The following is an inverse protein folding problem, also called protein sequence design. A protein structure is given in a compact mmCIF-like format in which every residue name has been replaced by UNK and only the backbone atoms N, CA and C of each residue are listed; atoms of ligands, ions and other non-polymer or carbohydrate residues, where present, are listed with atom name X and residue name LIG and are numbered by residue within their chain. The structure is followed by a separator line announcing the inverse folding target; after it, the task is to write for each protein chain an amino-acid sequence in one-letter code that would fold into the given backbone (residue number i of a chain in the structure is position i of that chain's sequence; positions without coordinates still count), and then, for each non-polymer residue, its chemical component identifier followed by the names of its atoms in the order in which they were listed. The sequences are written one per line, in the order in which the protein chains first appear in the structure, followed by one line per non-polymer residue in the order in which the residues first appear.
data_IF_096288775436
#
_entry.id   IF_096288775436
#
_cell.length_a   1.000
_cell.length_b   1.000
_cell.length_c   1.000
_cell.angle_alpha   90.00
_cell.angle_beta   90.00
_cell.angle_gamma   90.00
#
_symmetry.space_group_name_H-M   'P 1'
#
loop_
_entity.id
_entity.type
_entity.pdbx_description
1 polymer ?
#
# COMPACT_ATOMS: atom_id res chain seq x y z
N UNK A 1 -1.20 22.28 -8.36
CA UNK A 1 -1.22 21.47 -7.18
C UNK A 1 -0.47 21.29 -6.41
N UNK A 2 -0.56 21.42 -5.04
CA UNK A 2 0.11 21.07 -3.93
C UNK A 2 0.79 19.81 -3.80
N UNK A 3 2.07 19.48 -3.51
CA UNK A 3 3.16 17.86 -3.38
C UNK A 3 3.34 17.87 -2.62
N UNK A 4 4.27 16.96 -1.35
CA UNK A 4 5.48 16.67 -1.21
C UNK A 4 6.31 16.28 -1.66
N UNK A 5 7.23 16.86 -2.48
CA UNK A 5 8.33 16.86 -2.95
C UNK A 5 9.61 15.94 -2.30
N UNK A 6 10.28 14.73 -2.90
CA UNK A 6 11.55 14.63 -2.56
C UNK A 6 12.43 15.47 -3.48
N UNK A 7 13.52 16.33 -3.52
CA UNK A 7 14.34 16.73 -4.01
C UNK A 7 15.51 15.78 -4.26
N UNK A 8 16.47 15.50 -3.53
CA UNK A 8 17.20 14.78 -3.73
C UNK A 8 16.95 13.66 -2.50
N UNK A 9 18.02 12.77 -2.45
CA UNK A 9 17.93 11.29 -1.18
C UNK A 9 18.44 12.42 -0.34
N UNK A 10 18.03 11.73 0.83
CA UNK A 10 18.54 12.23 2.25
C UNK A 10 17.78 13.35 2.60
N UNK A 11 17.48 13.91 2.11
CA UNK A 11 16.62 15.40 1.93
C UNK A 11 15.33 15.09 2.66
N UNK A 12 14.84 16.15 3.16
CA UNK A 12 13.25 16.24 3.77
C UNK A 12 12.77 16.74 2.66
N UNK A 13 10.92 15.60 2.52
CA UNK A 13 10.27 16.44 1.31
C UNK A 13 9.88 17.77 1.98
N UNK A 14 9.82 18.13 0.82
CA UNK A 14 9.65 19.69 0.61
C UNK A 14 8.05 20.09 -0.33
N UNK A 15 7.16 20.46 0.73
CA UNK A 15 5.58 20.76 0.15
C UNK A 15 5.88 22.20 -0.99
N UNK A 16 5.72 21.68 -1.88
CA UNK A 16 5.71 22.37 -3.39
C UNK A 16 4.44 22.49 -4.30
N UNK A 17 4.25 23.69 -5.03
CA UNK A 17 3.28 24.41 -6.06
C UNK A 17 4.24 23.02 -7.37
N UNK A 18 3.30 22.51 -7.92
CA UNK A 18 3.23 21.47 -9.04
C UNK A 18 2.23 21.54 -10.22
N UNK A 19 2.60 21.39 -11.60
CA UNK A 19 1.58 21.17 -12.32
C UNK A 19 0.47 20.21 -12.05
N UNK A 20 -0.57 20.09 -12.14
CA UNK A 20 -1.45 18.75 -12.08
C UNK A 20 -1.01 17.76 -13.62
N UNK A 21 -0.83 16.44 -12.96
CA UNK A 21 -0.30 15.38 -14.07
C UNK A 21 -1.61 15.39 -15.09
N UNK A 22 -0.79 14.99 -16.39
CA UNK A 22 -1.77 15.26 -17.37
C UNK A 22 -2.61 13.69 -17.72
N UNK A 23 -3.34 13.52 -18.38
CA UNK A 23 -4.08 11.70 -18.60
C UNK A 23 -4.06 11.47 -19.81
N UNK A 24 -3.68 10.33 -20.26
CA UNK A 24 -3.61 10.25 -21.11
C UNK A 24 -5.10 9.10 -21.21
N UNK A 25 -5.24 8.71 -22.57
CA UNK A 25 -6.83 8.12 -23.00
C UNK A 25 -7.50 6.90 -22.27
N UNK A 26 -6.36 5.81 -22.03
CA UNK A 26 -6.59 4.91 -20.91
C UNK A 26 -6.55 5.14 -19.45
N UNK A 27 -6.06 6.01 -19.01
CA UNK A 27 -5.71 7.41 -17.91
C UNK A 27 -7.00 7.76 -16.92
N UNK A 28 -7.07 7.59 -15.73
CA UNK A 28 -8.02 8.04 -14.52
C UNK A 28 -7.01 9.52 -14.00
N UNK A 29 -7.72 10.63 -14.05
CA UNK A 29 -7.27 11.67 -12.74
C UNK A 29 -7.77 11.83 -11.46
N UNK A 30 -6.93 11.26 -10.20
CA UNK A 30 -8.01 10.86 -8.63
C UNK A 30 -7.52 12.37 -8.09
N UNK A 31 -8.95 13.11 -7.69
CA UNK A 31 -8.55 13.98 -6.14
C UNK A 31 -8.15 13.26 -5.17
N UNK A 32 -6.30 12.82 -4.79
CA UNK A 32 -6.29 12.38 -3.53
C UNK A 32 -7.27 12.86 -2.13
N UNK A 33 -7.84 11.74 -1.43
CA UNK A 33 -8.29 12.09 -0.44
C UNK A 33 -7.24 11.84 1.00
N UNK A 34 -6.42 10.48 0.86
CA UNK A 34 -5.70 9.94 1.74
C UNK A 34 -4.82 9.27 1.02
N UNK A 35 -3.56 9.46 1.65
CA UNK A 35 -2.45 8.32 1.27
C UNK A 35 -1.98 7.91 2.63
N UNK A 36 -1.61 6.82 2.38
CA UNK A 36 -0.87 5.84 3.82
C UNK A 36 0.36 6.20 3.76
N UNK A 37 1.33 6.00 4.96
CA UNK A 37 2.93 6.57 5.14
C UNK A 37 3.16 4.80 5.27
N UNK A 38 3.64 4.59 3.85
CA UNK A 38 4.86 3.11 3.98
C UNK A 38 6.49 3.28 4.71
N UNK A 39 6.59 2.31 5.35
CA UNK A 39 8.02 2.36 5.50
C UNK A 39 8.75 2.67 4.16
N UNK A 40 8.47 1.73 3.01
CA UNK A 40 8.96 2.01 1.70
C UNK A 40 9.27 3.60 1.64
N UNK A 41 8.28 4.60 1.88
CA UNK A 41 8.32 5.68 1.55
C UNK A 41 9.88 6.46 1.81
N UNK A 42 10.09 5.89 3.48
CA UNK A 42 11.41 6.61 4.29
C UNK A 42 12.82 5.76 3.56
N UNK A 43 11.81 4.39 2.97
CA UNK A 43 13.55 3.90 2.42
C UNK A 43 13.35 4.58 1.02
N UNK A 44 13.07 4.89 0.63
CA UNK A 44 13.14 5.40 -1.09
C UNK A 44 13.85 6.87 -0.59
N UNK A 45 13.36 7.86 0.20
CA UNK A 45 13.76 9.08 1.03
C UNK A 45 15.22 8.68 1.81
N UNK A 46 15.93 7.77 2.03
CA UNK A 46 16.82 7.54 2.62
C UNK A 46 17.80 6.56 1.71
N UNK A 47 17.43 6.59 0.51
CA UNK A 47 18.33 5.51 -0.26
C UNK A 47 18.28 4.40 -0.43
N UNK A 48 17.92 3.63 0.45
CA UNK A 48 18.03 2.42 0.83
C UNK A 48 17.20 1.41 0.61
N UNK A 49 16.26 1.68 -0.63
CA UNK A 49 15.25 0.54 -1.29
C UNK A 49 15.71 1.42 -3.00
N UNK A 50 14.54 1.61 -3.61
CA UNK A 50 14.03 2.27 -5.33
C UNK A 50 14.74 3.50 -4.98
N UNK A 51 15.31 3.97 -5.73
CA UNK A 51 15.73 5.42 -6.33
C UNK A 51 15.10 5.52 -7.80
N UNK A 52 14.14 6.55 -7.53
CA UNK A 52 12.81 7.25 -8.49
C UNK A 52 13.86 8.31 -9.57
N UNK A 53 13.53 8.58 -10.47
CA UNK A 53 14.22 9.86 -11.13
C UNK A 53 13.37 10.73 -9.90
N UNK A 54 14.90 11.96 -9.81
CA UNK A 54 14.58 13.13 -8.75
C UNK A 54 14.03 14.69 -10.08
N UNK A 55 13.86 15.21 -9.39
CA UNK A 55 12.60 15.27 -8.25
C UNK A 55 11.57 14.22 -8.04
N UNK A 56 10.86 13.75 -6.93
CA UNK A 56 10.01 12.18 -7.01
C UNK A 56 8.69 12.69 -5.91
N UNK A 57 7.71 12.70 -6.40
CA UNK A 57 6.31 12.54 -5.44
C UNK A 57 5.84 11.14 -4.87
N UNK A 58 6.76 10.52 -3.67
CA UNK A 58 6.64 9.65 -3.25
C UNK A 58 4.75 9.31 -2.85
N UNK A 59 4.20 8.03 -2.24
CA UNK A 59 3.31 7.72 -1.86
C UNK A 59 2.38 6.58 -2.46
N UNK A 60 2.36 4.99 -2.19
CA UNK A 60 1.95 4.81 -3.04
C UNK A 60 1.00 3.76 -1.93
N UNK A 61 0.07 4.28 -1.05
CA UNK A 61 -1.22 3.60 -0.47
C UNK A 61 -2.05 5.02 -0.70
N UNK A 62 -2.19 5.33 -1.90
CA UNK A 62 -3.38 6.58 -1.81
C UNK A 62 -4.72 5.62 -2.11
N UNK A 63 -5.71 6.89 -1.67
CA UNK A 63 -7.39 6.26 -1.89
C UNK A 63 -7.63 8.01 -1.87
N UNK A 64 -8.48 7.91 -3.38
CA UNK A 64 -9.03 9.25 -3.74
C UNK A 64 -10.32 9.02 -4.73
N UNK A 65 -10.86 10.09 -5.20
CA UNK A 65 -12.15 10.03 -5.81
C UNK A 65 -11.60 10.61 -7.67
N UNK A 66 -12.13 9.68 -8.18
CA UNK A 66 -12.16 10.25 -9.90
C UNK A 66 -12.55 11.45 -10.48
N UNK A 67 -11.65 12.32 -10.22
CA UNK A 67 -11.64 13.89 -10.71
C UNK A 67 -12.01 13.74 -12.60
N UNK A 68 -11.38 13.29 -13.48
CA UNK A 68 -10.87 13.14 -14.67
C UNK A 68 -10.94 11.88 -15.20
N UNK A 69 -11.32 11.18 -16.28
CA UNK A 69 -10.82 9.97 -17.24
C UNK A 69 -10.53 10.43 -18.67
N UNK A 70 -9.94 9.42 -19.02
CA UNK A 70 -9.40 10.04 -20.88
C UNK A 70 -10.64 8.97 -21.38
N UNK A 71 -10.82 9.32 -22.84
CA UNK A 71 -11.67 9.22 -23.44
C UNK A 71 -11.70 7.46 -23.87
N UNK A 72 -11.03 6.46 -23.26
CA UNK A 72 -11.09 5.09 -23.68
C UNK A 72 -11.60 4.45 -22.17
N UNK A 73 -11.36 5.30 -20.84
CA UNK A 73 -11.79 4.76 -20.20
C UNK A 73 -12.93 4.31 -19.81
N UNK A 74 -13.35 2.66 -18.88
CA UNK A 74 -14.63 2.54 -19.27
C UNK A 74 -14.85 2.04 -17.42
N UNK A 75 -16.35 1.51 -17.14
CA UNK A 75 -16.54 1.08 -16.06
C UNK A 75 -16.26 1.87 -14.58
N UNK A 76 -15.85 3.26 -14.37
CA UNK A 76 -15.80 4.18 -13.65
C UNK A 76 -16.69 5.72 -13.52
N UNK A 77 -16.83 5.86 -12.48
CA UNK A 77 -17.89 7.61 -13.13
C UNK A 77 -16.57 8.43 -12.28
N UNK A 78 -17.04 10.11 -12.57
CA UNK A 78 -16.25 10.84 -11.58
C UNK A 78 -17.47 11.24 -10.37
N UNK A 79 -16.26 11.40 -8.73
CA UNK A 79 -16.28 11.30 -7.66
C UNK A 79 -16.12 9.94 -7.58
N UNK A 80 -16.57 9.03 -8.03
CA UNK A 80 -16.41 7.27 -7.33
C UNK A 80 -14.91 7.19 -6.63
N UNK A 81 -14.85 6.62 -5.49
CA UNK A 81 -13.62 6.23 -4.70
C UNK A 81 -13.01 5.11 -5.36
N UNK A 82 -11.90 4.90 -5.38
CA UNK A 82 -11.06 4.33 -5.76
C UNK A 82 -9.40 4.42 -5.14
N UNK A 83 -8.68 3.01 -5.62
CA UNK A 83 -7.19 2.82 -5.23
C UNK A 83 -6.64 2.46 -6.19
N UNK A 84 -5.36 2.49 -6.22
CA UNK A 84 -4.42 1.63 -7.05
C UNK A 84 -3.83 0.22 -6.82
N UNK A 85 -3.90 -0.74 -7.94
CA UNK A 85 -3.03 -1.54 -7.71
C UNK A 85 -1.55 -0.91 -8.07
N UNK A 86 -0.93 -0.76 -7.61
CA UNK A 86 0.82 0.30 -7.39
C UNK A 86 1.53 -0.38 -8.71
N UNK A 87 1.37 -1.67 -9.10
CA UNK A 87 2.53 -2.10 -10.13
C UNK A 87 1.45 -1.89 -11.32
N UNK A 88 2.68 -1.19 -12.29
CA UNK A 88 2.29 -0.77 -13.69
C UNK A 88 2.92 -2.31 -14.24
N UNK A 89 1.99 -3.34 -14.95
CA UNK A 89 2.28 -4.73 -15.26
C UNK A 89 1.89 -4.64 -16.98
N UNK A 90 2.82 -5.01 -17.67
CA UNK A 90 2.86 -5.45 -19.11
C UNK A 90 1.38 -6.25 -19.43
N UNK A 91 0.79 -7.05 -18.66
CA UNK A 91 -0.98 -7.99 -18.41
C UNK A 91 -0.36 -9.19 -19.43
N UNK A 92 0.77 -9.91 -19.76
CA UNK A 92 0.83 -10.78 -21.87
C UNK A 92 1.82 -12.02 -20.45
N UNK A 93 3.07 -11.23 -19.55
CA UNK A 93 4.04 -12.12 -19.47
C UNK A 93 2.99 -13.25 -18.87
N UNK A 94 3.86 -14.49 -18.41
CA UNK A 94 3.57 -15.82 -17.64
C UNK A 94 3.05 -15.82 -15.95
N UNK A 95 3.89 -14.70 -15.39
CA UNK A 95 3.74 -14.06 -14.17
C UNK A 95 2.03 -13.37 -14.46
N UNK A 96 1.99 -12.25 -14.99
CA UNK A 96 0.66 -11.30 -15.25
C UNK A 96 -0.66 -12.46 -15.71
N UNK A 97 -0.33 -13.54 -16.61
CA UNK A 97 -1.74 -14.62 -16.84
C UNK A 97 -1.78 -15.40 -15.72
N UNK A 98 -1.02 -15.58 -14.46
CA UNK A 98 -1.13 -16.70 -13.63
C UNK A 98 -1.31 -15.72 -12.10
N UNK A 99 -2.12 -14.70 -12.04
CA UNK A 99 -1.94 -14.09 -11.22
C UNK A 99 -1.04 -13.44 -10.09
N UNK A 100 0.04 -13.29 -10.55
CA UNK A 100 1.60 -12.82 -10.02
C UNK A 100 2.02 -12.09 -10.54
N UNK A 101 1.29 -10.85 -11.06
CA UNK A 101 1.68 -9.85 -11.35
C UNK A 101 2.71 -8.81 -10.83
N UNK A 102 3.10 -8.91 -9.75
CA UNK A 102 4.30 -8.82 -8.63
C UNK A 102 5.79 -9.20 -9.47
N UNK A 103 5.41 -9.81 -10.34
CA UNK A 103 6.63 -10.87 -10.42
C UNK A 103 6.52 -10.54 -12.41
N UNK A 104 5.97 -9.63 -12.47
CA UNK A 104 5.80 -9.10 -13.94
C UNK A 104 7.68 -8.87 -14.13
N UNK A 105 7.13 -8.90 -15.44
CA UNK A 105 8.91 -9.63 -16.25
C UNK A 105 9.14 -8.10 -17.07
N UNK A 106 7.40 -7.45 -17.25
CA UNK A 106 8.26 -6.10 -17.86
C UNK A 106 7.03 -5.06 -17.28
N UNK A 107 7.61 -5.10 -15.87
CA UNK A 107 7.14 -3.83 -15.18
C UNK A 107 7.21 -1.93 -15.57
N UNK A 108 6.47 -1.24 -15.75
CA UNK A 108 6.26 -0.19 -16.55
C UNK A 108 6.49 1.07 -15.30
N UNK A 109 6.58 0.70 -14.18
CA UNK A 109 6.79 1.45 -12.74
C UNK A 109 5.73 0.93 -11.78
N UNK A 110 6.20 1.66 -10.91
CA UNK A 110 5.41 1.10 -9.07
C UNK A 110 4.64 2.69 -8.47
N UNK A 111 3.51 2.76 -8.95
CA UNK A 111 3.52 4.18 -8.47
C UNK A 111 3.26 4.34 -6.80
N UNK A 112 3.91 5.71 -6.88
CA UNK A 112 4.44 6.18 -5.45
C UNK A 112 5.69 5.76 -5.19
N UNK A 113 6.49 5.32 -5.47
CA UNK A 113 7.70 4.72 -5.58
C UNK A 113 9.19 4.05 -6.68
N UNK A 114 8.54 4.15 -8.24
CA UNK A 114 9.58 4.34 -9.21
C UNK A 114 8.43 5.54 -10.22
N UNK A 115 7.33 5.32 -10.00
CA UNK A 115 6.73 6.41 -10.74
C UNK A 115 5.20 7.46 -9.47
N UNK A 116 5.33 9.00 -10.12
CA UNK A 116 4.76 9.47 -9.05
C UNK A 116 3.69 9.25 -8.40
N UNK A 117 3.71 9.72 -7.35
CA UNK A 117 2.55 9.07 -6.14
C UNK A 117 1.47 9.71 -5.45
N UNK A 118 0.95 9.75 -4.74
CA UNK A 118 0.09 9.97 -3.45
C UNK A 118 0.06 11.02 -2.79
N UNK A 119 1.32 11.54 -2.48
CA UNK A 119 1.57 12.52 -1.76
C UNK A 119 1.51 13.72 -2.48
N UNK A 120 0.34 13.82 -2.59
CA UNK A 120 -0.21 15.03 -4.06
C UNK A 120 -1.37 15.34 -3.97
N UNK A 121 -2.42 16.24 -3.97
CA UNK A 121 -3.53 16.67 -4.43
C UNK A 121 -3.95 16.11 -5.39
N UNK A 122 -3.42 15.38 -6.51
CA UNK A 122 -4.01 15.00 -7.22
C UNK A 122 -3.00 13.76 -7.90
N UNK A 123 -3.27 12.33 -8.33
CA UNK A 123 -2.71 11.91 -8.77
C UNK A 123 -3.06 10.76 -9.77
N UNK A 124 -2.19 10.09 -10.68
CA UNK A 124 -2.50 9.46 -12.09
C UNK A 124 -2.54 7.67 -12.10
N UNK A 125 -3.86 7.04 -12.61
CA UNK A 125 -3.10 5.53 -12.59
C UNK A 125 -3.71 5.26 -14.03
N UNK A 126 -3.42 4.18 -14.78
CA UNK A 126 -4.23 3.44 -15.84
C UNK A 126 -5.85 3.03 -15.71
N UNK A 127 -6.76 3.08 -15.81
CA UNK A 127 -8.07 2.78 -15.69
C UNK A 127 -7.93 0.99 -15.12
N UNK A 128 -7.12 0.45 -16.00
CA UNK A 128 -7.30 -0.87 -15.47
C UNK A 128 -6.08 -1.72 -14.45
N UNK A 129 -5.13 -0.48 -13.91
CA UNK A 129 -5.08 -0.51 -11.94
C UNK A 129 -5.77 0.43 -11.02
N UNK A 130 -7.11 0.47 -11.03
CA UNK A 130 -7.74 0.89 -10.22
C UNK A 130 -8.48 0.10 -10.15
N UNK A 131 -9.27 -0.19 -8.51
CA UNK A 131 -9.96 -0.87 -7.90
C UNK A 131 -10.78 -0.11 -7.08
N UNK A 132 -12.47 -0.54 -7.40
CA UNK A 132 -13.33 -0.19 -6.61
C UNK A 132 -13.18 0.00 -5.43
N UNK A 133 -13.66 0.48 -4.54
CA UNK A 133 -13.67 0.64 -3.17
C UNK A 133 -15.02 0.01 -2.74
N UNK A 134 -15.47 -0.65 -1.95
CA UNK A 134 -16.93 -1.15 -1.55
C UNK A 134 -17.00 -0.49 -0.79
N UNK A 135 -18.77 -0.10 -0.78
CA UNK A 135 -19.84 0.98 -0.28
C UNK A 135 -19.29 0.54 1.52
N UNK A 136 -19.08 1.79 2.03
CA UNK A 136 -18.46 1.32 3.95
C UNK A 136 -17.74 1.69 4.47
N UNK A 137 -16.67 1.48 3.12
CA UNK A 137 -14.97 1.69 3.82
C UNK A 137 -15.17 3.13 3.01
N UNK A 138 -13.98 3.79 4.52
CA UNK A 138 -13.57 5.06 4.49
C UNK A 138 -12.08 4.99 3.83
N UNK A 139 -11.84 6.38 3.11
CA UNK A 139 -10.77 6.70 2.06
C UNK A 139 -9.44 6.12 2.90
N UNK A 140 -9.50 6.55 4.19
CA UNK A 140 -8.12 6.10 5.30
C UNK A 140 -7.56 4.81 5.35
N UNK A 141 -8.56 3.98 5.56
CA UNK A 141 -8.60 2.81 5.09
C UNK A 141 -8.92 1.91 3.78
N UNK A 142 -9.12 2.55 2.92
CA UNK A 142 -9.17 1.91 1.34
C UNK A 142 -7.73 2.56 0.84
N UNK A 143 -7.15 3.62 1.31
CA UNK A 143 -5.56 3.96 0.97
C UNK A 143 -4.59 3.01 1.75
N UNK A 144 -4.50 1.83 2.70
CA UNK A 144 -3.62 1.17 3.12
C UNK A 144 -4.46 -0.46 1.70
N UNK A 145 -4.75 -0.04 1.15
CA UNK A 145 -5.19 -1.82 0.48
C UNK A 145 -4.31 -1.60 -0.58
N UNK A 146 -3.62 -0.67 -1.35
CA UNK A 146 -2.74 -0.50 -2.07
C UNK A 146 -1.22 -1.12 -1.74
N UNK A 147 -0.91 -1.14 -0.44
CA UNK A 147 0.34 -1.73 0.28
C UNK A 147 0.34 -2.83 1.29
N UNK A 148 -0.11 -1.94 2.89
CA UNK A 148 -0.11 -3.00 3.64
C UNK A 148 -1.22 -4.10 3.95
N UNK A 149 -2.57 -3.78 3.53
CA UNK A 149 -3.37 -5.38 3.42
C UNK A 149 -3.36 -5.60 2.38
N UNK A 150 -3.04 -5.55 1.26
CA UNK A 150 -2.81 -6.63 -0.02
C UNK A 150 -1.99 -7.28 0.44
N UNK A 151 -0.84 -7.15 0.99
CA UNK A 151 0.75 -7.73 1.54
C UNK A 151 0.34 -8.39 2.54
N UNK A 152 -0.59 -8.22 3.71
CA UNK A 152 -1.28 -8.96 4.95
C UNK A 152 -2.04 -10.23 4.01
N UNK A 153 -2.64 -10.02 3.36
CA UNK A 153 -3.36 -10.95 2.62
C UNK A 153 -2.75 -11.93 1.71
N UNK A 154 -1.54 -11.09 0.81
CA UNK A 154 -0.81 -12.31 0.33
C UNK A 154 0.11 -13.28 1.27
N UNK A 155 0.47 -12.86 2.40
CA UNK A 155 1.06 -13.65 3.54
C UNK A 155 0.38 -14.76 4.18
N UNK A 156 -1.23 -13.95 4.46
CA UNK A 156 -2.24 -15.45 5.10
C UNK A 156 -2.62 -16.18 4.01
N UNK A 157 -2.47 -15.80 2.54
CA UNK A 157 -2.70 -17.09 1.59
C UNK A 157 -1.53 -18.17 1.46
N UNK A 158 -0.66 -17.59 1.21
CA UNK A 158 0.50 -18.36 1.12
C UNK A 158 1.05 -19.17 2.59
N UNK A 159 0.78 -18.80 3.85
CA UNK A 159 0.86 -19.50 4.93
C UNK A 159 -0.16 -20.93 4.89
N UNK A 160 -1.47 -20.96 4.77
CA UNK A 160 -1.91 -22.10 4.03
C UNK A 160 -2.52 -22.15 5.61
N UNK A 161 -3.24 -21.36 6.75
CA UNK A 161 -3.95 -21.19 8.03
C UNK A 161 -5.03 -22.52 7.87
N UNK A 162 -5.27 -22.76 8.59
CA UNK A 162 -6.52 -23.94 9.42
C UNK A 162 -6.85 -23.40 10.54
N UNK A 163 -8.12 -23.26 10.46
CA UNK A 163 -8.80 -23.19 11.62
C UNK A 163 -8.19 -23.76 13.16
N UNK A 164 -7.95 -23.26 14.15
CA UNK A 164 -7.22 -23.69 15.30
C UNK A 164 -5.77 -23.89 15.51
N UNK A 165 -5.18 -23.29 14.20
CA UNK A 165 -3.87 -23.32 13.88
C UNK A 165 -3.20 -22.26 14.91
N UNK A 166 -1.77 -22.33 15.55
CA UNK A 166 -1.00 -21.36 16.49
C UNK A 166 -0.48 -20.34 15.52
N UNK A 167 -0.15 -19.59 15.19
CA UNK A 167 0.65 -18.52 14.15
C UNK A 167 1.62 -17.69 14.97
N UNK A 168 2.66 -17.37 14.63
CA UNK A 168 3.65 -16.63 15.40
C UNK A 168 3.66 -15.69 14.16
N UNK A 169 3.63 -13.60 14.82
CA UNK A 169 3.58 -12.74 14.02
C UNK A 169 4.41 -12.03 14.17
N UNK A 170 5.99 -12.24 13.19
CA UNK A 170 6.65 -11.48 13.61
C UNK A 170 6.94 -10.34 12.93
N UNK A 171 7.25 -9.25 14.29
CA UNK A 171 6.90 -7.82 13.77
C UNK A 171 5.39 -7.21 13.47
N UNK A 172 4.98 -6.34 14.80
CA UNK A 172 3.55 -6.21 15.05
C UNK A 172 3.56 -4.54 14.49
N UNK A 173 3.99 -4.28 13.26
CA UNK A 173 4.12 -3.17 12.45
C UNK A 173 2.62 -2.76 11.70
N UNK A 174 2.21 -1.92 10.80
CA UNK A 174 1.06 -1.63 10.36
C UNK A 174 0.81 -3.33 9.40
N UNK A 175 1.76 -3.96 8.41
CA UNK A 175 1.40 -4.92 8.00
C UNK A 175 1.08 -5.74 8.70
N UNK A 176 1.57 -6.35 10.05
CA UNK A 176 1.49 -7.16 11.34
C UNK A 176 0.14 -6.80 12.13
N UNK A 177 -0.45 -6.01 12.31
CA UNK A 177 -1.71 -5.49 13.27
C UNK A 177 -2.57 -6.02 12.04
N UNK A 178 -2.52 -5.73 10.68
CA UNK A 178 -3.66 -5.99 9.66
C UNK A 178 -3.38 -7.71 9.55
N UNK A 179 -2.42 -8.45 9.66
CA UNK A 179 -2.60 -9.89 9.52
C UNK A 179 -2.84 -10.53 10.51
N UNK A 180 -2.48 -10.33 11.65
CA UNK A 180 -3.18 -10.25 13.25
C UNK A 180 -4.77 -10.44 13.06
N UNK A 181 -5.48 -9.35 12.46
CA UNK A 181 -6.78 -9.18 12.62
C UNK A 181 -7.21 -10.18 11.42
N UNK A 182 -6.75 -10.45 10.48
CA UNK A 182 -7.12 -11.83 9.51
C UNK A 182 -7.03 -12.92 9.80
N UNK A 183 -5.77 -13.17 10.41
CA UNK A 183 -5.56 -14.11 11.31
C UNK A 183 -6.35 -14.65 12.14
N UNK A 184 -6.86 -13.49 12.95
CA UNK A 184 -7.84 -13.89 13.99
C UNK A 184 -9.02 -14.41 13.24
N UNK A 185 -9.82 -13.49 12.17
CA UNK A 185 -11.07 -14.06 11.44
C UNK A 185 -11.05 -14.87 10.90
N UNK A 186 -9.76 -15.87 10.75
CA UNK A 186 -9.44 -16.73 10.00
C UNK A 186 -9.74 -18.62 11.07
N UNK A 187 -9.74 -17.99 12.36
CA UNK A 187 -9.79 -18.63 13.34
C UNK A 187 -8.21 -19.49 14.30
N UNK A 188 -7.36 -18.83 13.44
CA UNK A 188 -6.64 -19.34 14.48
C UNK A 188 -6.13 -18.47 15.57
N UNK A 189 -4.94 -19.23 16.43
CA UNK A 189 -4.66 -18.80 17.49
C UNK A 189 -3.42 -17.86 17.20
N UNK A 190 -3.07 -16.53 17.49
CA UNK A 190 -1.65 -15.55 16.93
C UNK A 190 -1.24 -14.90 18.40
N UNK A 191 0.41 -15.45 18.14
CA UNK A 191 1.25 -14.94 19.11
C UNK A 191 1.79 -13.66 18.05
N UNK A 192 1.98 -12.80 18.96
CA UNK A 192 2.42 -11.37 17.95
C UNK A 192 3.90 -11.56 19.02
N UNK A 193 4.53 -11.25 18.06
CA UNK A 193 6.49 -11.42 18.56
C UNK A 193 6.65 -9.54 17.91
N UNK A 194 6.92 -8.53 18.72
CA UNK A 194 8.04 -7.53 18.44
C UNK A 194 8.79 -7.15 19.12
N UNK A 195 9.91 -6.27 19.02
CA UNK A 195 11.20 -5.46 20.12
C UNK A 195 10.07 -3.90 20.54
N UNK A 196 8.96 -3.50 19.92
CA UNK A 196 8.39 -2.27 20.69
C UNK A 196 7.23 -2.68 21.62
N UNK A 197 7.27 -2.18 22.81
CA UNK A 197 5.86 -2.38 23.44
C UNK A 197 4.81 -1.68 23.39
N UNK A 198 5.17 -0.52 22.76
CA UNK A 198 3.90 0.04 21.78
C UNK A 198 3.28 -0.72 20.62
N UNK A 199 3.91 -1.48 20.09
CA UNK A 199 3.58 -2.36 18.95
C UNK A 199 2.79 -3.18 19.49
N UNK A 200 3.16 -3.83 20.42
CA UNK A 200 2.47 -5.10 21.04
C UNK A 200 1.32 -4.61 21.90
N UNK A 201 1.25 -3.71 22.36
CA UNK A 201 0.34 -3.17 22.84
C UNK A 201 -1.53 -3.11 22.01
N UNK A 202 -0.92 -2.32 20.57
CA UNK A 202 -1.68 -2.56 19.70
C UNK A 202 -2.03 -4.00 18.99
N UNK A 203 -1.20 -4.52 19.07
CA UNK A 203 -0.97 -6.18 18.59
C UNK A 203 -2.36 -7.06 19.16
N UNK A 204 -2.44 -6.96 21.24
CA UNK A 204 -3.31 -7.19 21.92
C UNK A 204 -4.74 -6.72 21.76
N UNK A 205 -4.47 -5.47 21.27
CA UNK A 205 -6.08 -4.83 20.97
C UNK A 205 -6.62 -4.94 20.18
N UNK A 206 -5.45 -5.53 18.85
CA UNK A 206 -6.40 -5.72 17.38
C UNK A 206 -6.40 -7.62 17.12
N UNK A 207 -6.22 -8.29 18.56
CA UNK A 207 -6.73 -9.77 18.43
C UNK A 207 -5.44 -10.52 18.85
N UNK A 208 -4.17 -10.36 18.83
CA UNK A 208 -3.48 -11.54 19.66
C UNK A 208 -3.50 -11.73 20.84
N UNK A 209 -3.29 -13.58 20.89
CA UNK A 209 -4.01 -13.97 21.93
C UNK A 209 -2.57 -14.07 23.23
N UNK A 210 -1.31 -13.64 22.51
CA UNK A 210 -0.34 -13.61 23.10
C UNK A 210 0.48 -12.34 22.73
N UNK A 211 1.01 -11.68 23.41
CA UNK A 211 2.26 -11.00 22.65
C UNK A 211 3.56 -10.99 23.69
N UNK A 212 4.88 -10.97 22.73
CA UNK A 212 6.02 -11.74 23.29
C UNK A 212 7.22 -10.61 22.90
N UNK A 213 7.71 -9.83 23.76
CA UNK A 213 8.90 -8.97 23.59
C UNK A 213 10.21 -9.20 23.37
N UNK A 214 10.83 -9.10 22.44
CA UNK A 214 11.54 -9.61 22.07
C UNK A 214 13.00 -8.96 22.17
N UNK A 215 13.98 -9.76 22.69
CA UNK A 215 15.79 -9.15 23.48
C UNK A 215 15.16 -9.14 25.06
N UNK A 216 14.02 -9.63 25.04
CA UNK A 216 13.71 -9.58 26.87
C UNK A 216 14.15 -11.04 27.22
N UNK A 217 15.50 -11.46 28.21
CA UNK A 217 15.40 -12.49 28.35
C UNK A 217 14.73 -13.57 29.62
N UNK A 218 13.81 -12.66 29.68
CA UNK A 218 12.67 -13.85 30.97
C UNK A 218 11.89 -14.31 30.49
N UNK A 219 11.44 -14.42 28.84
CA UNK A 219 10.55 -15.58 28.72
C UNK A 219 10.61 -16.83 27.80
N UNK A 220 12.58 -17.12 28.41
CA UNK A 220 12.50 -18.66 28.38
C UNK A 220 12.31 -19.71 29.76
#
# INVERSE_FOLDING_TARGET
MKAAVLPEIGKPLEIRDVPQPEIGPDEVLIATQTCGICRTDVHIQDGLAYVPQLPHIPGHEPAGLVAAMGDRVRGFEEGQMVVPHLFLTCGQCTYCRTGRDAQCTDVGGIIGVTTEGGFAEYFKAPAANLLHVPAGVSCDIAGLTSCAVITAVHAFRRARISVGDTVGVLGTGGIGQILIQILKHAGARVVGLSRSGRSLEIASQVGADLCVKLGDESAA
#
